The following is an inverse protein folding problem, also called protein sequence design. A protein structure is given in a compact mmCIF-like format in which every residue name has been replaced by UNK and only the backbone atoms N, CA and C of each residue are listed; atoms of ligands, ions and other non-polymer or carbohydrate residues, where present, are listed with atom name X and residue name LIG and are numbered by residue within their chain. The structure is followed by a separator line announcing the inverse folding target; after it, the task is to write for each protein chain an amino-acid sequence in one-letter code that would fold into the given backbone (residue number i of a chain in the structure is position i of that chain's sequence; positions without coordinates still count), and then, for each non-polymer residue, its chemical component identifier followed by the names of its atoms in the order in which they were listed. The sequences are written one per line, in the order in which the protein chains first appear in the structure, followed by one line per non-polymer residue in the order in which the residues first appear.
data_IF_514547106885
#
_entry.id   IF_514547106885
#
_cell.length_a   1.000
_cell.length_b   1.000
_cell.length_c   1.000
_cell.angle_alpha   90.00
_cell.angle_beta   90.00
_cell.angle_gamma   90.00
#
_symmetry.space_group_name_H-M   'P 1'
#
loop_
_entity.id
_entity.type
_entity.pdbx_description
1 polymer ?
#
# COMPACT_ATOMS: atom_id res chain seq x y z
N UNK A 1 30.63 -11.41 2.95
CA UNK A 1 30.29 -10.16 3.79
C UNK A 1 30.30 -9.09 3.07
N UNK A 2 30.17 -9.09 1.57
CA UNK A 2 29.37 -7.89 0.51
C UNK A 2 27.80 -8.96 0.48
N UNK A 3 27.82 -10.31 0.53
CA UNK A 3 25.93 -10.71 0.20
C UNK A 3 25.60 -10.20 1.47
N UNK A 4 25.56 -9.78 2.69
CA UNK A 4 25.18 -9.47 4.20
C UNK A 4 25.16 -8.03 3.64
N UNK A 5 25.64 -7.36 3.37
CA UNK A 5 25.35 -5.73 2.76
C UNK A 5 23.97 -5.87 2.08
N UNK A 6 23.86 -6.38 0.77
CA UNK A 6 23.13 -6.51 -0.28
C UNK A 6 21.36 -6.92 -0.02
N UNK A 7 22.08 -8.02 1.12
CA UNK A 7 20.39 -8.81 1.63
C UNK A 7 19.77 -7.68 2.83
N UNK A 8 21.10 -7.08 3.54
CA UNK A 8 20.29 -5.52 4.46
C UNK A 8 19.91 -4.53 3.91
N UNK A 9 20.32 -4.44 2.74
CA UNK A 9 19.78 -3.17 2.08
C UNK A 9 18.54 -3.15 1.20
N UNK A 10 18.47 -4.74 0.69
CA UNK A 10 17.21 -4.81 0.08
C UNK A 10 16.03 -5.26 1.34
N UNK A 11 16.49 -5.45 2.36
CA UNK A 11 15.74 -5.60 3.80
C UNK A 11 15.13 -4.79 4.32
N UNK A 12 16.07 -3.72 4.13
CA UNK A 12 15.25 -2.06 5.05
C UNK A 12 14.30 -1.78 3.80
N UNK A 13 14.59 -1.67 2.07
CA UNK A 13 13.77 -1.39 1.67
C UNK A 13 12.25 -2.28 1.41
N UNK A 14 12.32 -3.36 1.89
CA UNK A 14 10.68 -4.05 1.62
C UNK A 14 10.49 -3.94 3.14
N UNK A 15 11.13 -3.89 4.12
CA UNK A 15 10.84 -3.74 5.55
C UNK A 15 10.17 -1.91 5.77
N UNK A 16 10.90 -1.47 4.77
CA UNK A 16 9.51 0.20 4.55
C UNK A 16 8.40 -0.30 4.03
N UNK A 17 8.40 -0.70 3.10
CA UNK A 17 7.30 -0.87 2.85
C UNK A 17 6.43 -1.69 3.54
N UNK A 18 6.55 -3.11 4.00
CA UNK A 18 5.93 -3.65 5.05
C UNK A 18 5.74 -2.65 6.06
N UNK A 19 6.57 -1.68 6.46
CA UNK A 19 5.90 -0.99 7.72
C UNK A 19 4.96 -0.25 7.49
N UNK A 20 4.74 0.73 6.36
CA UNK A 20 3.94 2.17 5.99
C UNK A 20 2.58 0.80 6.12
N UNK A 21 2.40 -0.64 5.51
CA UNK A 21 1.40 -1.45 5.83
C UNK A 21 0.74 -1.58 6.75
N UNK A 22 1.64 -1.94 7.84
CA UNK A 22 1.32 -2.05 8.94
C UNK A 22 1.18 -0.68 10.11
N UNK A 23 1.36 0.32 9.60
CA UNK A 23 1.58 1.66 10.14
C UNK A 23 -0.13 1.96 9.54
N UNK A 24 -0.28 2.02 8.36
CA UNK A 24 -1.82 1.92 7.87
C UNK A 24 -2.98 1.43 8.21
N UNK A 25 -2.99 0.20 8.76
CA UNK A 25 -3.55 -0.88 9.33
C UNK A 25 -3.86 -0.74 11.31
N UNK A 26 -2.85 0.02 11.80
CA UNK A 26 -2.89 0.03 13.09
C UNK A 26 -3.89 1.55 13.33
N UNK A 27 -3.53 2.10 12.09
CA UNK A 27 -4.62 3.76 12.32
C UNK A 27 -5.65 3.34 11.83
N UNK A 28 -6.33 2.66 11.27
CA UNK A 28 -7.53 2.21 10.69
C UNK A 28 -8.04 1.84 12.00
N UNK A 29 -7.67 0.46 12.44
CA UNK A 29 -7.78 -0.21 14.23
C UNK A 29 -8.28 0.81 15.41
N UNK A 30 -7.04 1.81 15.56
CA UNK A 30 -7.09 3.05 16.27
C UNK A 30 -8.08 3.38 16.33
N UNK A 31 -8.90 4.46 15.42
CA UNK A 31 -9.82 5.02 14.82
C UNK A 31 -10.99 4.27 15.19
N UNK A 32 -11.54 2.84 14.07
CA UNK A 32 -12.39 1.94 14.46
C UNK A 32 -12.70 0.93 15.50
N UNK A 33 -11.66 0.24 16.46
CA UNK A 33 -11.48 -0.87 17.13
C UNK A 33 -11.75 -2.14 16.62
N UNK A 34 -11.28 -1.96 15.43
CA UNK A 34 -11.53 -3.40 14.19
C UNK A 34 -10.18 -3.53 13.26
N UNK A 35 -9.55 -4.85 13.38
CA UNK A 35 -8.43 -4.87 12.47
C UNK A 35 -9.60 -5.20 11.14
N UNK A 36 -9.07 -3.85 10.40
CA UNK A 36 -9.55 -3.99 8.68
C UNK A 36 -8.92 -5.02 7.44
N UNK A 37 -9.68 -6.12 7.08
CA UNK A 37 -8.56 -6.80 6.23
C UNK A 37 -8.78 -6.59 5.04
N UNK A 38 -9.88 -5.75 4.66
CA UNK A 38 -10.22 -5.35 3.42
C UNK A 38 -9.13 -4.40 2.91
N UNK A 39 -8.05 -3.41 3.70
CA UNK A 39 -7.36 -2.59 3.96
C UNK A 39 -6.28 -3.19 2.92
N UNK A 40 -6.26 -4.43 2.77
CA UNK A 40 -5.02 -5.08 1.40
C UNK A 40 -5.89 -4.86 0.33
N UNK A 41 -6.60 -5.71 0.10
CA UNK A 41 -7.58 -5.66 -1.12
C UNK A 41 -7.95 -4.24 -2.16
N UNK A 42 -8.21 -3.42 -0.97
CA UNK A 42 -8.42 -1.75 -1.31
C UNK A 42 -6.61 -1.10 -1.92
N UNK A 43 -5.88 -1.61 -1.01
CA UNK A 43 -4.79 -1.11 -1.58
C UNK A 43 -4.03 -1.71 -3.05
N UNK A 44 -4.70 -3.05 -3.11
CA UNK A 44 -4.19 -3.72 -4.33
C UNK A 44 -4.89 -3.45 -5.22
N UNK A 45 -6.61 -3.26 -5.43
CA UNK A 45 -7.35 -2.87 -6.07
C UNK A 45 -6.66 -1.73 -6.59
N UNK A 46 -7.05 -0.46 -5.89
CA UNK A 46 -6.18 0.94 -6.08
C UNK A 46 -4.99 1.04 -6.68
N UNK A 47 -3.88 0.34 -6.54
CA UNK A 47 -2.87 0.03 -7.58
C UNK A 47 -3.28 -0.70 -8.96
N UNK A 48 -4.15 -1.55 -8.92
CA UNK A 48 -4.55 -1.65 -10.50
C UNK A 48 -5.24 -0.26 -11.09
N UNK A 49 -5.99 0.17 -10.36
CA UNK A 49 -7.12 2.06 -10.98
C UNK A 49 -5.25 2.09 -11.56
N UNK A 50 -4.57 2.60 -10.39
CA UNK A 50 -3.12 3.40 -10.86
C UNK A 50 -2.53 3.20 -11.99
N UNK A 51 -2.44 1.54 -12.33
CA UNK A 51 -1.79 0.96 -13.18
C UNK A 51 -2.34 1.52 -14.80
N UNK A 52 -3.52 1.64 -14.96
CA UNK A 52 -4.50 1.24 -15.90
C UNK A 52 -4.39 2.91 -16.33
N UNK A 53 -4.43 3.75 -15.10
CA UNK A 53 -4.60 5.08 -15.35
C UNK A 53 -3.00 5.27 -16.11
N UNK A 54 -1.73 5.02 -15.80
CA UNK A 54 -0.34 5.28 -16.26
C UNK A 54 -0.49 4.67 -17.49
N UNK A 55 -1.08 3.72 -17.79
CA UNK A 55 -0.73 2.75 -18.79
C UNK A 55 -1.58 3.99 -20.20
N UNK A 56 -3.42 4.35 -19.98
CA UNK A 56 -3.73 5.64 -20.54
C UNK A 56 -3.18 6.78 -21.04
N UNK A 57 -2.41 6.77 -20.24
CA UNK A 57 -2.02 8.72 -19.99
C UNK A 57 -0.54 8.42 -20.05
N UNK A 58 0.39 7.79 -19.70
CA UNK A 58 1.79 7.96 -19.68
C UNK A 58 2.07 8.79 -18.37
N UNK A 59 1.33 9.07 -17.37
CA UNK A 59 1.51 9.93 -16.38
C UNK A 59 1.60 8.93 -14.96
N UNK A 60 2.68 8.60 -14.56
CA UNK A 60 2.90 8.17 -12.87
C UNK A 60 1.94 8.87 -12.25
N UNK A 61 2.47 10.19 -12.19
CA UNK A 61 1.20 11.24 -10.71
C UNK A 61 -0.11 11.52 -11.05
N UNK A 62 -0.34 11.38 -12.38
CA UNK A 62 -2.05 11.18 -12.79
C UNK A 62 -2.29 9.83 -12.05
N UNK A 63 -1.60 8.99 -12.54
CA UNK A 63 -1.86 7.61 -12.25
C UNK A 63 -2.33 7.15 -10.17
N UNK A 64 -1.16 8.19 -9.37
CA UNK A 64 -1.33 7.87 -8.15
C UNK A 64 -2.58 8.96 -7.86
N UNK A 65 -2.33 10.02 -7.99
CA UNK A 65 -3.70 10.82 -7.99
C UNK A 65 -5.14 10.26 -7.90
N UNK A 66 -5.58 9.33 -9.16
CA UNK A 66 -6.33 8.95 -9.06
C UNK A 66 -6.13 7.87 -8.22
N UNK A 67 -5.47 7.20 -8.24
CA UNK A 67 -5.73 5.73 -7.25
C UNK A 67 -5.79 6.30 -5.89
N UNK A 68 -5.17 7.17 -5.45
CA UNK A 68 -5.62 7.94 -4.05
C UNK A 68 -7.02 8.70 -3.82
N UNK A 69 -7.88 8.94 -5.05
CA UNK A 69 -9.04 9.09 -4.95
C UNK A 69 -10.20 8.26 -5.18
N UNK A 70 -9.79 6.88 -5.69
CA UNK A 70 -10.28 5.82 -5.87
C UNK A 70 -10.33 5.13 -4.72
N UNK A 71 -9.21 5.21 -4.09
CA UNK A 71 -8.94 4.56 -2.59
C UNK A 71 -9.69 5.27 -1.76
N UNK A 72 -9.81 6.45 -1.65
CA UNK A 72 -10.65 7.38 -0.58
C UNK A 72 -12.20 7.20 -1.19
N UNK A 73 -12.89 6.97 -2.07
CA UNK A 73 -14.05 6.12 -2.70
C UNK A 73 -14.57 4.85 -2.05
N UNK A 74 -13.73 3.74 -2.78
CA UNK A 74 -13.41 2.57 -1.97
C UNK A 74 -13.85 2.45 -0.92
N UNK A 75 -12.32 3.25 0.22
CA UNK A 75 -12.64 2.94 1.58
C UNK A 75 -13.46 3.77 2.48
N UNK A 76 -14.72 5.22 1.77
CA UNK A 76 -16.02 5.69 2.58
C UNK A 76 -17.00 4.18 1.80
N UNK A 77 -16.90 3.53 0.94
CA UNK A 77 -18.07 2.60 0.63
C UNK A 77 -17.76 1.59 1.57
N UNK A 78 -16.80 1.05 2.14
CA UNK A 78 -16.42 -0.21 2.53
C UNK A 78 -16.66 0.19 4.15
N UNK A 79 -16.37 1.31 4.22
CA UNK A 79 -16.43 2.22 6.10
C UNK A 79 -18.36 1.85 6.14
N UNK A 80 -18.75 2.41 5.57
CA UNK A 80 -20.77 2.76 5.53
C UNK A 80 -21.29 1.14 5.27
N UNK A 81 -20.55 0.46 4.14
CA UNK A 81 -21.49 -0.56 4.02
C UNK A 81 -21.20 -1.93 5.13
N UNK A 82 -19.91 -1.97 5.19
CA UNK A 82 -19.24 -3.20 6.05
C UNK A 82 -18.64 -2.89 7.78
N UNK A 83 -17.79 -1.55 7.78
CA UNK A 83 -17.28 -1.58 8.74
C UNK A 83 -18.04 -1.22 10.22
N UNK A 84 -19.33 -0.21 9.44
CA UNK A 84 -20.01 0.54 10.14
C UNK A 84 -21.50 -0.02 10.77
N UNK A 85 -21.92 -1.01 9.93
CA UNK A 85 -22.91 -2.39 10.30
C UNK A 85 -22.29 -3.13 11.47
N UNK A 86 -21.08 -3.67 11.25
CA UNK A 86 -20.70 -5.00 11.66
C UNK A 86 -19.85 -4.64 13.25
N UNK A 87 -19.59 -3.33 13.49
CA UNK A 87 -19.50 -2.77 14.49
C UNK A 87 -20.37 -3.00 15.66
N UNK A 88 -21.83 -3.36 14.96
CA UNK A 88 -22.41 -3.98 16.39
C UNK A 88 -22.21 -5.29 16.48
N UNK A 89 -21.75 -6.07 15.91
CA UNK A 89 -21.76 -7.09 15.80
C UNK A 89 -20.40 -7.77 17.12
N UNK A 90 -20.17 -8.92 17.02
CA UNK A 90 -18.87 -9.11 17.97
C UNK A 90 -17.38 -9.16 17.30
N UNK A 91 -16.16 -8.68 17.76
CA UNK A 91 -15.01 -8.38 17.45
C UNK A 91 -14.80 -9.71 15.95
N UNK A 92 -14.80 -10.84 16.41
CA UNK A 92 -15.05 -11.80 15.47
C UNK A 92 -16.14 -11.65 13.88
N UNK A 93 -17.05 -11.33 14.33
CA UNK A 93 -18.41 -11.33 12.37
C UNK A 93 -17.08 -9.66 12.26
N UNK A 94 -16.49 -9.12 12.87
CA UNK A 94 -16.10 -7.92 12.46
C UNK A 94 -14.78 -8.19 11.17
N UNK A 95 -14.01 -9.07 11.80
CA UNK A 95 -12.79 -9.49 11.41
C UNK A 95 -13.49 -10.21 9.81
N UNK A 96 -14.67 -11.44 10.42
CA UNK A 96 -14.77 -12.12 8.89
C UNK A 96 -15.62 -11.29 8.28
N UNK A 97 -16.08 -10.33 8.22
CA UNK A 97 -16.79 -9.56 7.51
C UNK A 97 -15.34 -9.05 6.31
N UNK A 98 -14.64 -8.19 6.84
CA UNK A 98 -13.24 -7.63 6.62
C UNK A 98 -12.43 -8.23 5.63
N UNK A 99 -13.00 -9.68 5.71
CA UNK A 99 -12.04 -11.27 5.31
C UNK A 99 -13.27 -11.12 4.09
N UNK A 100 -14.70 -10.98 3.78
CA UNK A 100 -14.83 -11.27 3.06
C UNK A 100 -14.81 -9.77 1.39
N UNK A 101 -14.99 -8.76 2.50
CA UNK A 101 -14.54 -7.56 1.15
C UNK A 101 -13.14 -7.88 0.40
N UNK A 102 -12.12 -8.37 1.14
CA UNK A 102 -10.91 -8.71 0.69
C UNK A 102 -11.03 -9.29 -0.53
N UNK A 103 -11.48 -10.68 -0.30
CA UNK A 103 -11.90 -11.66 -1.19
C UNK A 103 -12.81 -11.28 -2.54
N UNK A 104 -13.76 -10.28 -1.69
CA UNK A 104 -14.80 -9.47 -3.28
C UNK A 104 -13.63 -8.75 -3.67
N UNK A 105 -12.98 -7.78 -3.19
CA UNK A 105 -12.05 -6.87 -3.98
C UNK A 105 -10.90 -7.43 -4.52
N UNK A 106 -10.56 -8.94 -4.60
CA UNK A 106 -9.54 -9.67 -4.52
C UNK A 106 -10.42 -10.31 -6.50
N UNK A 107 -11.51 -11.02 -6.29
CA UNK A 107 -12.65 -11.16 -7.30
C UNK A 107 -12.50 -10.72 -8.21
N UNK A 108 -12.79 -9.26 -7.91
CA UNK A 108 -13.29 -8.15 -9.04
C UNK A 108 -11.89 -7.96 -9.21
N UNK A 109 -10.78 -7.56 -8.76
CA UNK A 109 -9.43 -7.19 -9.52
C UNK A 109 -8.99 -8.48 -10.48
N UNK A 110 -9.26 -9.90 -10.50
CA UNK A 110 -9.58 -10.88 -11.21
C UNK A 110 -10.17 -10.79 -12.55
N UNK A 111 -10.96 -10.51 -12.18
CA UNK A 111 -12.58 -10.12 -13.06
C UNK A 111 -11.73 -9.08 -14.16
N UNK A 112 -11.22 -8.00 -13.81
CA UNK A 112 -11.33 -6.69 -14.53
C UNK A 112 -9.76 -7.12 -15.18
N UNK A 113 -8.72 -7.05 -14.57
CA UNK A 113 -7.51 -7.14 -14.66
C UNK A 113 -6.70 -8.34 -15.54
N UNK A 114 -7.62 -9.12 -15.09
CA UNK A 114 -7.36 -11.22 -15.34
C UNK A 114 -6.40 -11.13 -13.49
N UNK A 115 -5.78 -12.61 -13.94
CA UNK A 115 -5.66 -13.09 -12.52
C UNK A 115 -4.19 -13.15 -12.30
N UNK A 116 -3.38 -12.73 -13.30
CA UNK A 116 -2.14 -12.54 -13.45
C UNK A 116 -1.49 -11.63 -12.09
N UNK A 117 -0.37 -12.03 -12.26
CA UNK A 117 0.44 -10.57 -11.29
C UNK A 117 0.51 -9.41 -12.16
N UNK A 118 0.50 -8.32 -12.27
CA UNK A 118 0.80 -6.92 -12.84
C UNK A 118 2.10 -6.37 -11.98
N UNK A 119 3.19 -6.18 -12.78
CA UNK A 119 4.10 -5.71 -12.37
C UNK A 119 4.13 -3.58 -12.48
N UNK A 120 4.27 -3.19 -11.58
CA UNK A 120 4.01 -2.13 -11.37
C UNK A 120 5.31 -1.07 -11.99
N UNK A 121 5.61 -0.38 -12.79
CA UNK A 121 6.66 0.19 -13.13
C UNK A 121 7.07 1.23 -11.89
N UNK A 122 8.26 1.54 -11.92
CA UNK A 122 8.52 2.57 -11.21
C UNK A 122 9.03 3.82 -11.69
N UNK A 123 8.18 4.87 -11.03
CA UNK A 123 8.66 6.19 -11.65
C UNK A 123 9.55 6.87 -11.63
N UNK A 124 11.16 6.42 -11.22
CA UNK A 124 12.27 6.79 -11.20
C UNK A 124 12.71 5.14 -11.36
N UNK A 125 14.54 5.80 -12.53
CA UNK A 125 15.06 4.50 -12.43
C UNK A 125 15.38 3.19 -10.98
N UNK A 126 14.96 1.48 -11.45
CA UNK A 126 15.12 1.48 -10.57
C UNK A 126 16.50 0.59 -10.38
N UNK A 127 17.74 0.69 -11.04
CA UNK A 127 18.87 0.09 -11.57
C UNK A 127 19.50 0.31 -10.21
N UNK A 128 19.99 0.04 -9.25
CA UNK A 128 21.14 -0.01 -8.41
C UNK A 128 22.21 1.21 -8.78
N UNK A 129 23.14 1.83 -7.70
CA UNK A 129 24.15 2.55 -7.81
C UNK A 129 25.49 1.86 -8.20
N UNK A 130 25.99 2.08 -9.68
CA UNK A 130 27.11 1.55 -9.78
C UNK A 130 28.60 2.63 -8.59
N UNK A 131 28.91 1.57 -7.99
CA UNK A 131 30.25 2.65 -7.15
C UNK A 131 31.30 1.50 -7.36
N UNK A 132 32.33 2.11 -7.12
CA UNK A 132 33.55 0.75 -7.54
C UNK A 132 33.36 -0.47 -8.14
N UNK A 133 33.28 -0.43 -9.88
CA UNK A 133 33.20 -1.51 -10.04
C UNK A 133 32.28 -2.54 -9.96
N UNK A 134 31.08 -1.76 -9.04
CA UNK A 134 30.16 -2.73 -8.77
C UNK A 134 28.46 -2.41 -8.49
N UNK A 135 27.53 -3.04 -9.04
CA UNK A 135 26.03 -2.87 -9.16
C UNK A 135 25.78 -2.76 -7.32
N UNK A 136 25.07 -1.75 -6.95
CA UNK A 136 24.86 -1.98 -5.36
C UNK A 136 23.24 -2.21 -5.61
N UNK A 137 22.77 -3.05 -4.80
CA UNK A 137 21.38 -3.68 -4.80
C UNK A 137 20.04 -2.51 -4.05
N UNK A 138 20.72 -1.41 -4.26
CA UNK A 138 20.18 -0.08 -3.75
C UNK A 138 19.87 1.05 -4.52
N UNK A 139 18.75 1.41 -4.99
CA UNK A 139 18.02 2.17 -5.85
C UNK A 139 17.83 3.44 -5.86
N UNK A 140 17.75 4.29 -6.60
CA UNK A 140 17.23 5.64 -6.46
C UNK A 140 15.68 5.30 -5.86
N UNK A 141 15.50 5.03 -6.21
CA UNK A 141 14.08 4.47 -5.97
C UNK A 141 13.37 3.72 -4.26
N UNK A 142 14.24 3.32 -4.00
CA UNK A 142 14.44 2.35 -2.70
C UNK A 142 14.83 3.94 -1.29
N UNK A 143 15.36 4.83 -2.11
CA UNK A 143 15.74 6.18 -1.19
C UNK A 143 14.13 6.67 -1.44
N UNK A 144 13.36 7.28 -2.36
CA UNK A 144 12.18 7.58 -2.71
C UNK A 144 11.46 6.72 -2.02
N UNK A 145 11.38 5.82 -1.58
CA UNK A 145 10.56 4.85 -0.95
C UNK A 145 10.84 4.91 1.28
N UNK A 146 12.13 5.28 1.02
CA UNK A 146 12.53 5.34 2.37
C UNK A 146 12.37 6.87 2.77
N UNK A 147 12.46 7.64 2.41
CA UNK A 147 12.05 9.16 2.10
C UNK A 147 10.47 9.01 2.31
N UNK A 148 9.88 8.42 1.65
CA UNK A 148 7.96 8.40 1.71
C UNK A 148 7.63 8.13 2.90
N UNK A 149 8.48 6.83 3.41
CA UNK A 149 8.13 6.20 5.47
C UNK A 149 8.33 7.02 6.09
N UNK A 150 9.49 7.72 6.68
CA UNK A 150 9.58 8.63 6.98
C UNK A 150 8.91 10.25 7.31
N UNK A 151 8.67 10.59 5.65
CA UNK A 151 7.61 11.89 5.72
C UNK A 151 6.18 11.39 6.60
N UNK A 152 5.60 10.16 5.76
CA UNK A 152 4.70 10.04 6.33
C UNK A 152 4.32 9.34 7.55
N UNK A 153 5.54 8.90 8.59
CA UNK A 153 5.32 8.40 9.60
C UNK A 153 5.76 10.37 10.43
N UNK A 154 5.85 11.12 10.43
CA UNK A 154 6.26 12.62 10.86
C UNK A 154 5.16 13.20 10.47
N UNK A 155 4.34 13.12 9.47
CA UNK A 155 3.11 13.76 9.32
C UNK A 155 1.96 12.96 10.35
N UNK A 156 2.06 11.44 10.34
CA UNK A 156 1.11 10.90 10.93
C UNK A 156 1.63 11.31 13.09
N UNK A 157 2.78 11.31 12.92
CA UNK A 157 3.14 11.78 14.23
C UNK A 157 2.81 12.71 14.97
N UNK A 158 3.10 14.06 13.85
CA UNK A 158 2.13 15.52 14.25
C UNK A 158 0.71 15.45 14.57
N UNK A 159 0.71 15.07 13.38
CA UNK A 159 -1.61 14.57 13.94
C UNK A 159 -1.78 13.97 14.33
N UNK A 160 -0.94 13.10 15.38
CA UNK A 160 -1.21 12.43 16.32
C UNK A 160 -1.01 13.20 18.24
N UNK A 161 0.32 13.90 17.95
CA UNK A 161 0.48 14.73 18.70
C UNK A 161 -0.32 15.82 19.03
N UNK A 162 -0.96 16.59 18.40
CA UNK A 162 -2.05 17.29 18.42
C UNK A 162 -3.28 17.43 18.25
N UNK A 163 -3.71 16.14 18.17
CA UNK A 163 -4.89 15.60 18.57
C UNK A 163 -5.39 14.55 19.85
#
# INVERSE_FOLDING_TARGET
MIDFIDYLLGGISSGAIIALMALALVLVWRSTRVVNFAQLGQAMFTTYIALTVRELTGSWFLGLIIAMAAGLVVGVIVHFLVIRPVKRLDTSGAIIATFGVLIALEALAAMVWGGDPEAFPPPINNSGYEAFGRIWPFSPYDLLVLASVVVLVLALSVVFTRT
#
